data_IF_839367034119
#
_entry.id   IF_839367034119
#
_cell.length_a   1.000
_cell.length_b   1.000
_cell.length_c   1.000
_cell.angle_alpha   90.00
_cell.angle_beta   90.00
_cell.angle_gamma   90.00
#
_symmetry.space_group_name_H-M   'P 1'
#
loop_
_entity.id
_entity.type
_entity.pdbx_description
1 polymer ?
#
# COMPACT_ATOMS: atom_id res chain seq x y z
N UNK A 1 -27.28 -24.53 3.22
CA UNK A 1 -26.26 -24.32 3.61
C UNK A 1 -24.64 -23.84 2.42
N UNK A 2 -23.98 -23.11 2.40
CA UNK A 2 -23.00 -22.98 1.91
C UNK A 2 -22.10 -22.05 2.95
N UNK A 3 -20.49 -22.64 2.16
CA UNK A 3 -19.20 -22.41 2.89
C UNK A 3 -18.54 -21.78 2.13
N UNK A 4 -17.96 -20.99 1.75
CA UNK A 4 -17.08 -20.12 0.80
C UNK A 4 -15.69 -20.00 1.93
N UNK A 5 -14.12 -20.01 1.12
CA UNK A 5 -13.21 -19.85 1.70
C UNK A 5 -12.14 -19.63 0.38
N UNK A 6 -11.16 -18.51 0.17
CA UNK A 6 -10.36 -18.31 -0.59
C UNK A 6 -9.09 -17.45 -0.26
N UNK A 7 -8.19 -17.96 -0.86
CA UNK A 7 -6.58 -17.12 -0.50
C UNK A 7 -5.86 -16.88 -1.44
N UNK A 8 -5.67 -15.48 -1.78
CA UNK A 8 -4.79 -15.12 -2.44
C UNK A 8 -3.58 -14.23 -2.21
N UNK A 9 -2.07 -15.08 -3.08
CA UNK A 9 -1.08 -14.65 -2.85
C UNK A 9 -0.66 -13.62 -4.07
N UNK A 10 -0.40 -12.65 -4.55
CA UNK A 10 0.08 -11.67 -5.65
C UNK A 10 1.52 -10.97 -4.73
N UNK A 11 2.59 -11.25 -5.86
CA UNK A 11 3.60 -11.16 -5.56
C UNK A 11 4.43 -10.29 -6.92
N UNK A 12 3.84 -8.91 -6.64
CA UNK A 12 4.52 -7.55 -7.95
C UNK A 12 5.76 -7.20 -7.54
N UNK A 13 6.37 -7.36 -8.70
CA UNK A 13 7.92 -7.42 -8.90
C UNK A 13 8.32 -6.51 -9.83
N UNK A 14 8.72 -5.13 -9.68
CA UNK A 14 8.77 -3.90 -10.89
C UNK A 14 9.23 -3.13 -10.74
N UNK A 15 9.68 -1.63 -11.43
CA UNK A 15 10.40 -0.61 -11.30
C UNK A 15 8.89 0.14 -11.55
N UNK A 16 9.40 0.95 -9.84
CA UNK A 16 8.36 2.21 -10.00
C UNK A 16 8.90 3.09 -11.31
N UNK A 17 7.60 3.74 -11.79
CA UNK A 17 8.08 5.10 -12.33
C UNK A 17 8.78 5.94 -11.74
N UNK A 18 9.69 6.39 -12.34
CA UNK A 18 10.92 7.64 -12.46
C UNK A 18 9.95 8.45 -12.25
N UNK A 19 8.89 9.39 -11.23
CA UNK A 19 8.49 10.05 -10.88
C UNK A 19 9.72 11.74 -10.94
N UNK A 20 8.91 12.94 -11.92
CA UNK A 20 9.72 13.91 -11.54
C UNK A 20 9.59 14.62 -10.34
N UNK A 21 11.19 14.69 -9.79
CA UNK A 21 11.51 16.02 -8.32
C UNK A 21 12.11 16.83 -9.09
N UNK A 22 12.57 17.96 -7.68
CA UNK A 22 13.04 19.00 -7.27
C UNK A 22 12.89 19.13 -5.73
N UNK A 23 14.88 18.93 -5.67
CA UNK A 23 15.07 19.06 -3.83
C UNK A 23 14.53 20.79 -3.53
N UNK A 24 14.51 21.17 -4.16
CA UNK A 24 14.07 22.95 -4.15
C UNK A 24 12.41 22.87 -3.36
N UNK A 25 11.61 21.73 -3.87
CA UNK A 25 10.11 22.09 -3.41
C UNK A 25 9.88 20.93 -2.08
N UNK A 26 9.19 21.59 -0.55
CA UNK A 26 9.55 21.15 0.61
C UNK A 26 9.23 19.39 0.90
N UNK A 27 8.47 18.89 0.11
CA UNK A 27 7.87 17.26 0.00
C UNK A 27 8.45 16.28 -1.02
N UNK A 28 9.59 17.23 -1.72
CA UNK A 28 10.47 15.61 -2.60
C UNK A 28 11.09 15.09 -2.16
N UNK A 29 11.03 13.94 -2.47
CA UNK A 29 12.49 13.00 -2.08
C UNK A 29 13.74 13.40 -2.78
N UNK A 30 14.27 13.89 -3.64
CA UNK A 30 14.71 14.11 -4.35
C UNK A 30 16.62 14.42 -3.83
N UNK A 31 17.53 13.82 -3.95
CA UNK A 31 18.65 14.28 -3.35
C UNK A 31 19.36 15.25 -3.75
N UNK A 32 19.85 16.17 -3.06
CA UNK A 32 20.67 17.42 -3.80
C UNK A 32 22.13 17.03 -3.98
N UNK A 33 22.75 17.92 -4.28
CA UNK A 33 24.23 18.19 -4.72
C UNK A 33 24.76 19.02 -3.30
N UNK A 34 25.70 18.69 -2.36
CA UNK A 34 26.25 19.55 -1.76
C UNK A 34 26.20 20.94 -1.71
N UNK A 35 25.66 21.68 -0.90
CA UNK A 35 25.84 22.88 -0.93
C UNK A 35 25.65 23.74 0.36
N UNK A 36 26.16 24.97 0.64
CA UNK A 36 26.29 25.54 1.80
C UNK A 36 25.21 25.98 2.90
N UNK A 37 23.69 25.60 2.16
CA UNK A 37 22.80 25.95 2.78
C UNK A 37 21.40 24.61 2.10
N UNK A 38 20.91 24.49 3.08
CA UNK A 38 19.89 23.34 3.15
C UNK A 38 19.06 22.81 1.08
N UNK A 39 19.10 22.25 1.22
CA UNK A 39 18.71 21.45 -0.25
C UNK A 39 17.40 21.91 -0.49
N UNK A 40 16.66 22.60 -0.07
CA UNK A 40 15.38 22.89 -0.31
C UNK A 40 15.28 24.78 -0.27
N UNK A 41 16.99 25.07 -0.22
CA UNK A 41 16.87 26.97 -0.34
C UNK A 41 17.80 26.77 -1.88
N UNK A 42 17.84 27.64 -3.03
CA UNK A 42 18.59 27.53 -3.76
C UNK A 42 19.68 28.73 -3.71
N UNK A 43 20.94 28.35 -2.61
CA UNK A 43 21.62 28.90 -2.90
C UNK A 43 22.99 28.08 -2.88
N UNK A 44 24.28 29.09 -3.47
CA UNK A 44 25.43 28.54 -3.86
C UNK A 44 25.61 27.78 -5.17
N UNK A 45 26.92 27.63 -5.97
CA UNK A 45 26.69 26.98 -7.35
C UNK A 45 25.84 25.93 -7.87
N UNK A 46 25.10 25.24 -6.94
CA UNK A 46 24.44 23.90 -7.56
C UNK A 46 23.31 24.35 -7.65
N UNK A 47 22.49 25.64 -6.88
CA UNK A 47 21.85 26.40 -6.97
C UNK A 47 20.80 25.88 -8.60
N UNK A 48 20.97 26.48 -9.48
CA UNK A 48 20.25 25.96 -10.60
C UNK A 48 20.61 24.68 -10.81
N UNK A 49 20.88 23.73 -10.10
CA UNK A 49 20.74 21.85 -10.25
C UNK A 49 19.57 21.68 -9.62
N UNK A 50 19.96 21.83 -8.17
CA UNK A 50 18.82 21.65 -7.16
C UNK A 50 17.78 22.48 -7.40
N UNK A 51 17.25 23.06 -8.18
CA UNK A 51 16.22 23.91 -8.95
C UNK A 51 15.80 23.28 -10.15
N UNK A 52 16.89 22.24 -11.02
CA UNK A 52 15.63 22.41 -11.84
C UNK A 52 15.39 20.70 -11.63
N UNK A 53 14.28 20.16 -12.46
CA UNK A 53 13.27 19.11 -12.25
C UNK A 53 14.45 17.65 -12.92
N UNK A 54 14.21 17.03 -12.56
CA UNK A 54 14.88 15.66 -12.51
C UNK A 54 13.77 14.64 -12.63
N UNK A 55 14.42 13.36 -13.43
CA UNK A 55 13.80 12.18 -12.89
C UNK A 55 14.32 11.67 -11.98
N UNK A 56 13.70 11.03 -11.11
CA UNK A 56 13.95 9.97 -10.02
C UNK A 56 14.57 8.73 -10.72
N UNK A 57 15.44 8.03 -10.41
CA UNK A 57 16.31 7.10 -10.34
C UNK A 57 15.24 5.98 -10.16
N UNK A 58 14.80 5.15 -10.57
CA UNK A 58 13.98 3.83 -11.21
C UNK A 58 14.03 3.30 -9.75
N UNK A 59 12.79 3.15 -8.93
CA UNK A 59 13.51 1.87 -7.29
C UNK A 59 12.57 0.76 -7.91
N UNK A 60 13.51 -0.25 -7.38
CA UNK A 60 12.87 -1.73 -7.80
C UNK A 60 12.39 -2.09 -6.15
N UNK A 61 10.35 -2.24 -6.64
CA UNK A 61 9.39 -2.41 -5.45
C UNK A 61 9.44 -3.89 -5.59
N UNK A 62 8.99 -4.12 -4.74
CA UNK A 62 8.63 -5.35 -4.46
C UNK A 62 7.46 -5.53 -3.65
N UNK A 63 6.43 -5.66 -4.19
CA UNK A 63 4.63 -5.87 -3.03
C UNK A 63 3.88 -7.54 -2.97
N UNK A 64 4.02 -7.78 -2.15
CA UNK A 64 3.84 -8.65 -1.87
C UNK A 64 2.04 -8.46 -0.97
N UNK A 65 1.23 -9.23 -1.40
CA UNK A 65 -0.17 -9.08 -1.32
C UNK A 65 -0.84 -10.45 -0.70
N UNK A 66 -0.92 -10.58 0.61
CA UNK A 66 -1.59 -11.65 0.99
C UNK A 66 -2.68 -11.88 1.54
N UNK A 67 -4.05 -11.86 0.71
CA UNK A 67 -5.59 -11.57 0.92
C UNK A 67 -6.03 -13.36 1.49
N UNK A 68 -7.13 -13.05 2.64
CA UNK A 68 -8.02 -14.21 2.50
C UNK A 68 -9.40 -13.99 2.95
N UNK A 69 -10.34 -14.75 2.27
CA UNK A 69 -11.49 -14.48 2.56
C UNK A 69 -12.36 -15.48 2.76
N UNK A 70 -13.42 -15.40 3.51
CA UNK A 70 -14.26 -16.31 4.14
C UNK A 70 -15.68 -16.15 4.44
N UNK A 71 -16.50 -16.84 3.78
CA UNK A 71 -17.94 -16.40 3.57
C UNK A 71 -18.81 -17.96 4.21
N UNK A 72 -20.36 -17.34 4.80
CA UNK A 72 -20.97 -18.44 5.41
C UNK A 72 -22.29 -18.11 4.62
N UNK A 73 -23.18 -18.99 4.37
CA UNK A 73 -24.83 -18.48 4.32
C UNK A 73 -25.49 -20.06 4.54
N UNK A 74 -26.75 -19.60 5.07
CA UNK A 74 -27.75 -20.44 5.69
C UNK A 74 -28.81 -19.74 5.16
N UNK A 75 -30.28 -20.76 4.88
CA UNK A 75 -31.03 -20.99 4.65
C UNK A 75 -31.95 -22.14 5.04
N UNK A 76 -33.09 -21.90 5.42
CA UNK A 76 -34.80 -22.35 5.80
C UNK A 76 -35.45 -22.02 5.47
N UNK A 77 -36.30 -23.12 5.18
CA UNK A 77 -37.79 -23.16 4.65
C UNK A 77 -38.35 -24.02 5.78
N UNK A 78 -39.56 -23.43 5.92
CA UNK A 78 -40.94 -24.37 7.03
C UNK A 78 -41.98 -23.74 6.14
N UNK A 79 -42.92 -24.74 6.66
CA UNK A 79 -44.24 -24.64 6.85
C UNK A 79 -44.69 -24.41 8.71
N UNK A 80 -45.24 -22.71 8.19
CA UNK A 80 -45.30 -22.40 10.12
C UNK A 80 -47.44 -22.97 9.95
N UNK A 81 -47.49 -23.47 8.94
CA UNK A 81 -49.57 -23.72 8.91
C UNK A 81 -49.65 -24.32 7.26
N UNK A 82 -50.64 -24.78 7.07
CA UNK A 82 -51.09 -25.24 5.80
C UNK A 82 -51.24 -24.50 4.81
N UNK A 83 -51.20 -23.11 5.51
CA UNK A 83 -51.40 -21.62 4.69
C UNK A 83 -50.21 -20.75 4.36
N UNK A 84 -49.48 -20.96 5.48
CA UNK A 84 -48.06 -19.80 5.81
C UNK A 84 -46.76 -20.53 5.95
N UNK A 85 -46.19 -20.21 4.53
CA UNK A 85 -44.61 -20.69 4.61
C UNK A 85 -43.81 -19.53 5.27
N UNK A 86 -42.64 -19.45 6.48
CA UNK A 86 -41.49 -18.97 6.75
C UNK A 86 -40.34 -19.74 6.03
N UNK A 87 -39.23 -18.13 5.84
CA UNK A 87 -38.57 -18.53 5.45
C UNK A 87 -36.79 -17.68 5.70
N UNK A 88 -35.92 -18.08 6.29
CA UNK A 88 -34.98 -17.36 7.21
C UNK A 88 -34.05 -17.71 6.70
N UNK A 89 -32.82 -16.55 5.85
CA UNK A 89 -31.56 -16.57 5.18
C UNK A 89 -30.67 -15.62 6.29
N UNK A 90 -29.50 -16.04 6.66
CA UNK A 90 -28.65 -15.31 6.87
C UNK A 90 -27.22 -15.69 6.00
N UNK A 91 -26.42 -14.54 5.66
CA UNK A 91 -25.12 -14.14 5.43
C UNK A 91 -23.97 -13.48 6.07
N UNK A 92 -22.62 -14.39 6.17
CA UNK A 92 -21.72 -13.89 6.66
C UNK A 92 -20.58 -13.41 5.99
N UNK A 93 -20.25 -12.47 5.75
CA UNK A 93 -18.33 -13.25 5.27
C UNK A 93 -17.17 -11.76 5.54
N UNK A 94 -15.94 -11.88 5.69
CA UNK A 94 -14.90 -11.49 5.94
C UNK A 94 -13.61 -11.64 5.10
N UNK A 95 -12.71 -10.68 5.17
CA UNK A 95 -12.03 -10.41 4.48
C UNK A 95 -10.59 -9.71 5.25
N UNK A 96 -9.47 -10.41 5.67
CA UNK A 96 -8.26 -9.95 5.71
C UNK A 96 -7.57 -9.76 4.89
N UNK A 97 -6.57 -9.11 4.78
CA UNK A 97 -5.06 -9.11 4.02
C UNK A 97 -3.86 -8.43 4.41
N UNK A 98 -2.46 -8.63 4.56
CA UNK A 98 -1.41 -8.00 4.70
C UNK A 98 -0.87 -7.34 3.39
N UNK A 99 -0.36 -6.37 3.76
CA UNK A 99 0.42 -5.83 2.53
C UNK A 99 2.12 -5.56 2.85
N UNK A 100 3.06 -5.85 2.03
CA UNK A 100 4.21 -5.74 2.81
C UNK A 100 5.02 -5.00 1.45
N UNK A 101 5.42 -4.14 1.35
CA UNK A 101 6.07 -2.86 0.77
C UNK A 101 7.59 -2.97 0.96
N UNK A 102 8.67 -3.77 0.38
CA UNK A 102 9.58 -3.58 0.04
C UNK A 102 10.37 -2.80 -0.96
N UNK A 103 10.81 -1.74 -0.58
CA UNK A 103 11.79 -0.80 -1.60
C UNK A 103 13.18 -0.79 -1.98
N UNK A 104 13.67 -1.23 -2.66
CA UNK A 104 15.25 -1.48 -3.18
C UNK A 104 15.47 -0.27 -3.63
N UNK A 105 16.24 0.67 -3.18
CA UNK A 105 16.36 2.33 -3.41
C UNK A 105 17.73 2.15 -4.32
N UNK A 106 17.74 2.99 -5.52
CA UNK A 106 19.16 3.26 -6.19
C UNK A 106 20.23 3.65 -5.46
N UNK A 107 21.46 3.91 -5.18
CA UNK A 107 22.44 4.18 -4.79
C UNK A 107 22.14 5.71 -4.78
N UNK A 108 22.35 6.99 -4.04
CA UNK A 108 22.33 8.33 -4.16
C UNK A 108 23.83 8.92 -4.34
N UNK A 109 23.83 9.38 -5.66
CA UNK A 109 25.19 10.13 -5.92
C UNK A 109 24.95 11.83 -5.00
N UNK A 110 25.95 11.65 -4.22
CA UNK A 110 26.52 12.82 -3.56
C UNK A 110 26.09 12.96 -1.61
N UNK A 111 25.21 11.98 -1.42
CA UNK A 111 24.95 11.79 0.27
C UNK A 111 25.57 10.29 1.07
N UNK A 112 26.14 10.76 2.30
CA UNK A 112 26.38 9.03 2.82
C UNK A 112 24.82 8.98 3.04
N UNK A 113 24.80 7.39 3.42
CA UNK A 113 23.59 6.35 2.92
C UNK A 113 23.09 6.32 4.34
N UNK A 114 21.64 6.83 3.92
CA UNK A 114 20.90 6.99 5.58
C UNK A 114 19.93 5.46 5.48
N UNK A 115 20.00 4.58 6.30
CA UNK A 115 19.30 3.51 6.77
C UNK A 115 18.41 2.89 5.72
N UNK A 116 18.06 1.91 5.60
CA UNK A 116 17.25 0.66 5.13
C UNK A 116 16.34 1.01 6.26
N UNK A 117 14.92 1.29 6.04
CA UNK A 117 14.08 1.54 7.14
C UNK A 117 13.51 0.21 7.67
N UNK A 118 13.60 0.06 8.77
CA UNK A 118 12.86 -1.49 9.55
C UNK A 118 11.71 -1.59 8.91
N UNK A 119 11.07 -3.23 8.37
CA UNK A 119 9.70 -3.01 8.32
C UNK A 119 9.03 -3.27 9.14
N UNK A 120 8.01 -1.61 9.52
CA UNK A 120 7.00 -2.02 9.96
C UNK A 120 5.57 -2.76 9.84
N UNK A 121 5.63 -4.04 10.82
CA UNK A 121 4.32 -4.48 10.80
C UNK A 121 3.17 -3.73 11.28
N UNK A 122 2.42 -3.40 10.34
CA UNK A 122 1.07 -3.04 10.62
C UNK A 122 0.28 -4.11 10.20
N UNK A 123 -0.16 -4.29 11.33
CA UNK A 123 -1.79 -5.51 11.64
C UNK A 123 -2.95 -4.58 11.29
N UNK A 124 -3.77 -4.70 10.16
CA UNK A 124 -4.87 -3.62 9.97
C UNK A 124 -5.72 -4.51 10.46
N UNK A 125 -6.35 -4.21 11.64
CA UNK A 125 -8.16 -4.49 12.20
C UNK A 125 -8.67 -3.78 11.84
N UNK A 126 -9.89 -4.04 11.20
CA UNK A 126 -10.82 -3.78 10.33
C UNK A 126 -11.87 -4.45 10.65
N UNK A 127 -12.71 -4.53 11.79
CA UNK A 127 -13.92 -4.98 12.09
C UNK A 127 -14.49 -3.46 11.36
N UNK A 128 -15.22 -4.38 10.55
CA UNK A 128 -16.56 -3.07 9.29
C UNK A 128 -17.74 -4.05 10.03
N UNK A 129 -18.34 -2.90 10.62
CA UNK A 129 -19.39 -3.56 11.91
C UNK A 129 -20.61 -2.40 10.54
N UNK A 130 -20.92 -3.01 9.85
CA UNK A 130 -22.49 -2.44 9.53
C UNK A 130 -23.50 -2.80 10.06
N UNK A 131 -24.17 -1.79 11.25
CA UNK A 131 -25.46 -1.45 11.38
C UNK A 131 -26.82 -1.36 10.12
N UNK A 132 -28.09 -1.99 10.50
CA UNK A 132 -29.03 -1.99 9.39
C UNK A 132 -29.66 -0.26 9.43
#
# INVERSE_FOLDING_TARGET
MSVAYSTRHILEEGASSGRWENPSVPTNSAGCFQTPGPCNSPVGVYSAVNSAWHARIPRYGRLAYDWRRYGVTAAVQFLASDTTALDIDAAYASMDGVRDEAYLGPFRFGTAAREIARPTSGTPSSTAGTSW
#
